data_IF_949686714683
#
_entry.id   IF_949686714683
#
_cell.length_a   1.000
_cell.length_b   1.000
_cell.length_c   1.000
_cell.angle_alpha   90.00
_cell.angle_beta   90.00
_cell.angle_gamma   90.00
#
_symmetry.space_group_name_H-M   'P 1'
#
loop_
_entity.id
_entity.type
_entity.pdbx_description
1 polymer ?
#
# COMPACT_ATOMS: atom_id res chain seq x y z
N UNK A 1 -25.11 -13.42 13.74
CA UNK A 1 -23.66 -12.41 13.86
C UNK A 1 -23.12 -13.17 12.20
N UNK A 2 -23.82 -12.27 11.42
CA UNK A 2 -22.85 -12.10 10.19
C UNK A 2 -21.14 -11.32 10.13
N UNK A 3 -20.58 -12.60 10.09
CA UNK A 3 -18.89 -12.23 9.97
C UNK A 3 -18.98 -11.99 8.60
N UNK A 4 -18.90 -10.62 8.37
CA UNK A 4 -18.88 -10.08 7.10
C UNK A 4 -16.78 -10.44 7.21
N UNK A 5 -16.57 -11.94 6.86
CA UNK A 5 -15.34 -11.87 6.51
C UNK A 5 -14.55 -11.14 5.65
N UNK A 6 -13.44 -9.88 6.09
CA UNK A 6 -13.00 -8.90 5.53
C UNK A 6 -12.38 -9.79 4.60
N UNK A 7 -11.93 -10.46 3.38
CA UNK A 7 -10.86 -10.79 2.79
C UNK A 7 -9.98 -10.14 2.56
N UNK A 8 -8.48 -10.02 2.32
CA UNK A 8 -7.58 -9.31 1.74
C UNK A 8 -6.75 -10.15 0.24
N UNK A 9 -6.99 -9.33 -0.61
CA UNK A 9 -6.03 -10.39 -1.89
C UNK A 9 -4.19 -9.98 -1.35
N UNK A 10 -3.81 -10.66 -1.54
CA UNK A 10 -2.13 -10.53 -1.29
C UNK A 10 -1.17 -10.69 -2.87
N UNK A 11 -1.15 -9.87 -3.55
CA UNK A 11 -0.69 -10.73 -5.31
C UNK A 11 0.61 -11.02 -4.48
N UNK A 12 1.40 -12.29 -5.38
CA UNK A 12 2.26 -12.76 -4.93
C UNK A 12 3.51 -11.92 -5.10
N UNK A 13 3.93 -11.35 -5.68
CA UNK A 13 5.12 -10.25 -5.17
C UNK A 13 4.86 -9.71 -3.83
N UNK A 14 3.86 -8.93 -3.78
CA UNK A 14 4.25 -8.97 -1.94
C UNK A 14 3.85 -9.74 -1.04
N UNK A 15 3.37 -10.73 -1.45
CA UNK A 15 3.75 -11.87 -0.04
C UNK A 15 5.21 -12.37 -0.36
N UNK A 16 6.02 -12.78 -1.29
CA UNK A 16 7.22 -13.52 -1.60
C UNK A 16 8.30 -11.68 -1.03
N UNK A 17 8.17 -10.56 -1.11
CA UNK A 17 8.71 -9.60 -0.74
C UNK A 17 8.52 -9.90 0.99
N UNK A 18 7.35 -10.09 1.79
CA UNK A 18 6.97 -9.72 2.92
C UNK A 18 7.72 -10.99 3.49
N UNK A 19 7.86 -12.15 2.88
CA UNK A 19 8.44 -13.22 3.52
C UNK A 19 10.24 -13.42 3.70
N UNK A 20 10.67 -12.76 2.06
CA UNK A 20 12.20 -11.98 2.38
C UNK A 20 12.99 -10.99 2.80
N UNK A 21 12.09 -10.04 3.07
CA UNK A 21 12.60 -9.09 3.74
C UNK A 21 13.12 -9.37 4.96
N UNK A 22 14.35 -8.34 5.40
CA UNK A 22 15.00 -8.56 6.62
C UNK A 22 15.31 -7.25 6.92
N UNK A 23 14.85 -6.73 8.58
CA UNK A 23 14.68 -7.49 9.60
C UNK A 23 13.29 -8.41 8.63
N UNK A 24 12.70 -9.74 9.72
CA UNK A 24 11.46 -10.23 9.53
C UNK A 24 10.30 -9.57 9.69
N UNK A 25 9.70 -8.44 10.68
CA UNK A 25 9.25 -7.36 11.29
C UNK A 25 9.07 -6.79 9.83
N UNK A 26 9.70 -6.54 9.19
CA UNK A 26 9.68 -5.02 7.90
C UNK A 26 8.57 -6.01 7.14
N UNK A 27 8.57 -7.31 7.03
CA UNK A 27 7.72 -7.39 6.11
C UNK A 27 5.99 -7.39 6.64
N UNK A 28 5.76 -8.21 7.75
CA UNK A 28 4.39 -8.01 9.04
C UNK A 28 4.30 -6.64 9.06
N UNK A 29 5.17 -5.71 9.07
CA UNK A 29 4.91 -3.98 9.23
C UNK A 29 4.14 -4.03 7.46
N UNK A 30 5.27 -4.15 6.55
CA UNK A 30 4.72 -3.88 5.01
C UNK A 30 3.39 -4.06 4.83
N UNK A 31 2.90 -5.83 5.10
CA UNK A 31 1.75 -6.59 4.66
C UNK A 31 0.43 -5.92 5.57
N UNK A 32 0.79 -5.04 6.90
CA UNK A 32 -0.23 -4.42 7.84
C UNK A 32 -0.43 -2.78 6.70
N UNK A 33 0.97 -2.28 6.42
CA UNK A 33 0.40 -0.74 5.94
C UNK A 33 -0.38 -1.42 4.44
N UNK A 34 -0.15 -1.86 3.81
CA UNK A 34 -0.70 -3.15 2.62
C UNK A 34 -1.96 -2.83 3.14
N UNK A 35 -2.77 -3.71 3.84
CA UNK A 35 -4.23 -4.13 3.81
C UNK A 35 -4.84 -3.13 4.37
N UNK A 36 -4.33 -2.00 5.36
CA UNK A 36 -4.89 -0.85 5.38
C UNK A 36 -4.58 0.71 4.62
N UNK A 37 -3.64 0.24 3.74
CA UNK A 37 -4.12 1.25 2.50
C UNK A 37 -4.60 0.95 1.50
N UNK A 38 -3.50 -0.37 0.47
CA UNK A 38 -3.62 -0.57 -1.05
C UNK A 38 -5.23 -1.29 -0.92
N UNK A 39 -5.18 -2.75 -0.16
CA UNK A 39 -6.06 -3.35 -0.15
C UNK A 39 -7.58 -2.59 0.23
N UNK A 40 -7.37 -1.60 1.06
CA UNK A 40 -8.45 -1.18 1.57
C UNK A 40 -9.06 -0.10 0.46
N UNK A 41 -8.30 0.29 -0.93
CA UNK A 41 -8.65 0.98 -2.08
C UNK A 41 -7.86 2.56 -1.69
N UNK A 42 -6.64 2.60 -1.16
CA UNK A 42 -6.19 4.21 -0.57
C UNK A 42 -4.93 4.22 -1.08
N UNK A 43 -4.10 5.13 -1.19
CA UNK A 43 -2.79 5.19 -1.41
C UNK A 43 -2.13 5.69 -0.54
N UNK A 44 -2.70 6.14 0.61
CA UNK A 44 -2.17 6.72 1.60
C UNK A 44 -2.41 6.42 2.82
N UNK A 45 -1.96 5.76 4.03
CA UNK A 45 -2.21 5.21 5.14
C UNK A 45 -2.57 6.08 5.66
N UNK A 46 -3.75 5.26 7.08
CA UNK A 46 -4.12 6.33 8.38
C UNK A 46 -2.75 6.57 8.62
N UNK A 47 -2.87 7.13 9.77
CA UNK A 47 -1.89 7.80 10.92
C UNK A 47 -1.71 6.38 11.68
N UNK A 48 -0.07 6.34 11.30
CA UNK A 48 0.44 5.06 12.05
C UNK A 48 1.49 5.90 12.95
N UNK A 49 1.30 4.58 14.65
CA UNK A 49 1.81 5.12 15.33
C UNK A 49 3.01 3.69 15.62
N UNK A 50 4.02 4.39 15.74
CA UNK A 50 5.51 3.06 16.24
C UNK A 50 4.96 2.05 17.45
N UNK A 51 4.65 2.79 18.58
CA UNK A 51 3.94 2.31 19.56
C UNK A 51 2.66 1.30 20.11
N UNK A 52 2.12 2.20 18.93
CA UNK A 52 0.44 1.24 18.91
C UNK A 52 1.05 -0.39 18.03
N UNK A 53 1.64 -0.03 16.84
CA UNK A 53 2.35 -1.53 15.98
C UNK A 53 2.83 -2.33 16.71
N UNK A 54 3.74 -1.37 17.69
CA UNK A 54 5.01 -2.66 18.62
C UNK A 54 3.94 -3.48 19.91
N UNK A 55 2.73 -2.93 20.60
CA UNK A 55 2.03 -3.47 20.91
C UNK A 55 1.00 -4.64 19.99
N UNK A 56 0.57 -4.35 19.21
CA UNK A 56 -0.37 -5.08 18.10
C UNK A 56 0.78 -6.40 17.65
N UNK A 57 2.15 -5.93 17.45
CA UNK A 57 2.98 -6.95 16.74
C UNK A 57 3.71 -7.88 17.96
N UNK A 58 3.14 -7.35 19.66
CA UNK A 58 3.78 -8.03 20.59
C UNK A 58 5.43 -7.82 20.12
N UNK A 59 6.12 -7.10 19.79
CA UNK A 59 7.48 -6.51 19.71
C UNK A 59 8.11 -5.00 20.42
N UNK A 60 9.42 -5.19 20.57
CA UNK A 60 9.53 -3.98 21.08
C UNK A 60 9.60 -3.04 20.49
N UNK A 61 9.09 -1.64 20.39
CA UNK A 61 9.16 -0.46 19.80
C UNK A 61 10.51 -0.27 18.84
N UNK A 62 11.97 0.04 18.99
CA UNK A 62 13.00 -0.23 18.67
C UNK A 62 13.50 -0.90 17.40
N UNK A 63 12.45 -2.21 17.40
CA UNK A 63 12.08 -3.28 16.38
C UNK A 63 11.01 -2.92 15.15
N UNK A 64 9.91 -2.09 15.41
CA UNK A 64 9.53 -1.30 14.87
C UNK A 64 10.04 -0.20 14.08
N UNK A 65 11.27 0.44 14.55
CA UNK A 65 11.47 1.33 14.22
C UNK A 65 12.25 1.17 12.99
N UNK A 66 13.25 -0.52 13.25
CA UNK A 66 14.36 -0.51 12.29
C UNK A 66 13.16 -1.25 11.32
N UNK A 67 12.26 -1.96 11.63
CA UNK A 67 11.25 -2.25 10.40
C UNK A 67 11.20 -1.31 9.66
N UNK A 68 10.30 -0.07 10.06
CA UNK A 68 10.52 1.02 9.35
C UNK A 68 11.23 1.33 8.21
N UNK A 69 12.38 1.83 8.82
CA UNK A 69 13.72 2.36 8.26
C UNK A 69 14.44 1.65 7.42
N UNK A 70 13.99 -0.23 7.19
CA UNK A 70 14.74 -0.66 6.21
C UNK A 70 13.24 -1.06 5.20
N UNK A 71 12.11 -0.69 5.51
CA UNK A 71 11.01 -0.01 4.68
C UNK A 71 11.10 1.10 3.51
N UNK A 72 11.64 1.75 4.18
CA UNK A 72 11.84 3.52 3.54
C UNK A 72 13.52 3.26 2.92
N UNK A 73 14.05 2.68 3.22
CA UNK A 73 15.44 2.52 2.39
C UNK A 73 15.27 1.59 1.16
N UNK A 74 14.32 1.05 1.11
CA UNK A 74 13.55 0.18 0.15
C UNK A 74 12.62 0.87 -0.86
N UNK A 75 12.22 2.67 -0.32
CA UNK A 75 11.70 3.09 -0.94
C UNK A 75 9.57 2.24 -1.32
N UNK A 76 9.88 1.07 -0.24
CA UNK A 76 8.59 0.24 0.05
C UNK A 76 7.56 1.52 0.69
N UNK A 77 7.95 2.27 1.54
CA UNK A 77 7.11 3.47 1.69
C UNK A 77 7.42 4.52 1.88
N UNK A 78 7.18 5.65 1.75
CA UNK A 78 7.42 7.05 1.30
C UNK A 78 6.31 7.81 2.40
N UNK A 79 7.19 8.65 3.43
CA UNK A 79 6.10 9.69 4.52
C UNK A 79 6.24 10.46 3.50
N UNK A 80 4.44 10.98 3.92
CA UNK A 80 3.59 12.14 3.12
C UNK A 80 3.42 13.14 4.49
N UNK A 81 3.16 12.86 5.32
CA UNK A 81 2.92 13.99 6.67
C UNK A 81 2.87 13.15 8.05
N UNK A 82 3.75 14.26 8.75
CA UNK A 82 4.01 13.90 10.11
C UNK A 82 2.78 14.90 10.95
N UNK A 83 1.87 14.50 11.77
CA UNK A 83 0.86 15.04 12.83
C UNK A 83 2.11 16.06 13.81
N UNK A 84 3.17 15.33 14.30
CA UNK A 84 4.04 15.92 15.29
C UNK A 84 5.65 15.72 14.50
N UNK A 85 6.37 16.97 15.32
CA UNK A 85 7.74 16.79 14.88
C UNK A 85 8.13 15.62 16.01
N UNK A 86 7.93 15.24 17.11
CA UNK A 86 8.34 14.05 17.70
C UNK A 86 7.92 12.92 17.71
N UNK A 87 7.16 12.27 15.91
CA UNK A 87 6.91 11.34 15.71
C UNK A 87 5.59 10.62 15.69
N UNK A 88 4.94 11.16 16.60
CA UNK A 88 3.79 10.74 16.75
C UNK A 88 2.34 10.94 15.55
N UNK A 89 2.02 9.62 14.94
CA UNK A 89 1.82 9.77 13.51
C UNK A 89 2.46 10.53 12.54
N UNK A 90 2.33 9.10 11.84
CA UNK A 90 3.13 9.36 10.27
C UNK A 90 2.43 9.09 9.66
N UNK A 91 1.86 9.72 8.14
CA UNK A 91 1.15 8.48 7.19
C UNK A 91 1.89 8.64 6.10
N UNK A 92 2.30 7.48 5.05
CA UNK A 92 2.79 6.82 4.39
C UNK A 92 2.16 6.74 2.91
N UNK A 93 2.72 7.10 1.79
CA UNK A 93 2.55 6.14 0.66
C UNK A 93 3.07 4.86 1.30
N UNK A 94 2.46 3.93 0.50
CA UNK A 94 2.95 2.28 0.38
C UNK A 94 2.94 1.90 -1.50
N UNK A 95 4.09 1.58 -1.68
CA UNK A 95 4.39 1.11 -3.11
C UNK A 95 4.58 -0.61 -2.92
N UNK A 96 4.11 -0.78 -4.06
CA UNK A 96 3.81 -2.44 -4.62
C UNK A 96 5.70 -2.70 -5.00
N UNK A 97 5.65 -4.25 -4.70
CA UNK A 97 7.11 -4.96 -5.53
C UNK A 97 6.42 -5.26 -6.54
N UNK A 98 7.77 -4.80 -7.54
CA UNK A 98 7.84 -5.70 -9.24
C UNK A 98 9.21 -6.40 -8.84
N UNK A 99 9.21 -7.70 -9.18
CA UNK A 99 10.60 -8.57 -9.34
C UNK A 99 11.51 -8.41 -10.63
N UNK A 100 12.39 -7.49 -10.81
CA UNK A 100 13.04 -7.55 -11.65
C UNK A 100 14.95 -7.91 -11.71
N UNK A 101 15.34 -8.50 -12.55
CA UNK A 101 16.80 -9.20 -12.33
C UNK A 101 17.35 -9.67 -10.91
N UNK A 102 16.52 -10.52 -9.94
CA UNK A 102 16.54 -11.15 -9.03
C UNK A 102 16.25 -10.14 -8.07
N UNK A 103 15.88 -9.19 -8.09
CA UNK A 103 15.49 -7.77 -6.88
C UNK A 103 14.15 -7.49 -6.85
N UNK A 104 13.88 -6.82 -5.86
CA UNK A 104 12.63 -6.12 -5.12
C UNK A 104 12.82 -4.96 -5.50
N UNK A 105 12.29 -4.40 -6.76
CA UNK A 105 12.05 -2.42 -7.06
C UNK A 105 10.60 -2.31 -6.23
N UNK A 106 10.52 -1.39 -5.70
CA UNK A 106 9.29 -0.43 -5.49
C UNK A 106 8.78 -0.11 -6.17
N UNK A 107 7.71 0.46 -6.88
CA UNK A 107 7.06 1.28 -7.91
C UNK A 107 5.31 1.51 -7.21
N UNK A 108 5.41 2.94 -7.96
CA UNK A 108 3.87 3.25 -7.38
C UNK A 108 2.84 2.08 -7.96
N UNK A 109 1.64 1.81 -6.62
CA UNK A 109 0.27 1.38 -7.02
C UNK A 109 -0.23 1.53 -8.51
N UNK A 110 0.24 2.52 -9.23
CA UNK A 110 -0.50 3.56 -10.51
C UNK A 110 0.08 3.32 -11.89
N UNK A 111 1.38 2.77 -11.18
CA UNK A 111 2.49 2.03 -12.67
C UNK A 111 2.83 0.61 -12.16
N UNK A 112 1.56 -0.08 -11.39
CA UNK A 112 1.98 -1.58 -11.47
C UNK A 112 1.22 -2.65 -12.47
N UNK A 113 1.14 -3.53 -12.72
CA UNK A 113 0.86 -4.37 -13.20
C UNK A 113 -0.10 -5.35 -12.29
N UNK A 114 0.30 -5.50 -11.53
CA UNK A 114 0.52 -6.56 -10.38
C UNK A 114 -1.24 -6.85 -10.17
N UNK A 115 -2.38 -6.51 -10.47
CA UNK A 115 -3.66 -5.84 -10.05
C UNK A 115 -4.00 -6.35 -11.74
N UNK A 116 -3.40 -6.45 -12.75
CA UNK A 116 -4.06 -6.66 -14.38
C UNK A 116 -4.93 -7.97 -14.39
N UNK A 117 -4.31 -9.08 -13.71
CA UNK A 117 -4.66 -10.43 -13.90
C UNK A 117 -6.27 -10.63 -12.99
N UNK A 118 -6.36 -9.51 -11.98
CA UNK A 118 -7.62 -9.64 -11.16
C UNK A 118 -8.93 -9.25 -12.43
N UNK A 119 -8.54 -8.88 -13.35
CA UNK A 119 -9.32 -8.37 -14.19
C UNK A 119 -10.44 -9.52 -15.12
N UNK A 120 -9.82 -10.85 -14.60
CA UNK A 120 -10.38 -11.78 -15.30
C UNK A 120 -11.78 -11.74 -14.94
N UNK A 121 -12.69 -12.09 -15.94
CA UNK A 121 -14.39 -12.15 -16.30
C UNK A 121 -14.78 -11.19 -15.69
N UNK A 122 -15.19 -10.01 -16.99
CA UNK A 122 -16.53 -9.39 -17.25
C UNK A 122 -17.91 -10.26 -16.46
N UNK A 123 -18.15 -11.30 -16.73
CA UNK A 123 -18.78 -12.08 -16.50
C UNK A 123 -19.49 -12.67 -14.61
N UNK A 124 -18.13 -12.22 -14.40
CA UNK A 124 -18.25 -12.95 -12.58
C UNK A 124 -18.08 -11.73 -11.53
N UNK A 125 -19.58 -10.92 -11.18
CA UNK A 125 -19.94 -10.03 -10.59
C UNK A 125 -19.14 -9.69 -8.89
N UNK A 126 -18.08 -10.70 -8.71
CA UNK A 126 -17.74 -10.71 -7.29
C UNK A 126 -16.31 -9.87 -7.32
N UNK A 127 -15.39 -9.86 -8.02
CA UNK A 127 -14.06 -9.05 -8.08
C UNK A 127 -13.83 -7.86 -8.59
N UNK A 128 -14.38 -7.05 -9.30
CA UNK A 128 -14.74 -5.93 -9.99
C UNK A 128 -14.87 -4.79 -9.44
N UNK A 129 -15.04 -4.77 -8.10
CA UNK A 129 -15.02 -3.22 -6.80
C UNK A 129 -13.85 -2.56 -7.26
N UNK A 130 -12.68 -3.27 -6.15
CA UNK A 130 -11.42 -2.79 -5.95
C UNK A 130 -11.21 -1.87 -7.27
N UNK A 131 -10.89 -2.65 -8.55
CA UNK A 131 -10.09 -2.54 -9.30
C UNK A 131 -10.86 -1.31 -10.18
N UNK A 132 -11.85 -1.08 -10.05
CA UNK A 132 -12.86 -0.12 -10.60
C UNK A 132 -13.09 0.94 -10.12
N UNK A 133 -12.42 1.36 -8.52
CA UNK A 133 -12.20 2.20 -8.12
C UNK A 133 -10.50 3.06 -8.03
N UNK A 134 -9.99 2.05 -8.73
CA UNK A 134 -8.73 2.73 -8.93
C UNK A 134 -8.74 3.51 -10.20
N UNK A 135 -9.73 2.63 -11.09
CA UNK A 135 -9.52 2.68 -12.87
C UNK A 135 -10.49 4.34 -12.91
N UNK A 136 -11.67 4.35 -12.08
CA UNK A 136 -12.33 5.52 -12.24
C UNK A 136 -11.74 6.72 -11.57
N UNK A 137 -10.69 6.39 -10.71
CA UNK A 137 -10.17 7.55 -9.86
C UNK A 137 -8.91 8.33 -10.87
N UNK A 138 -8.08 7.37 -11.33
CA UNK A 138 -7.38 7.90 -12.72
C UNK A 138 -7.80 8.61 -14.25
N UNK A 139 -8.97 7.63 -14.37
CA UNK A 139 -9.90 8.65 -15.41
C UNK A 139 -10.71 10.00 -14.97
N UNK A 140 -10.79 9.73 -13.85
CA UNK A 140 -11.24 11.38 -12.71
C UNK A 140 -10.33 12.19 -13.14
N UNK A 141 -9.21 11.75 -12.81
CA UNK A 141 -8.24 12.56 -12.26
C UNK A 141 -7.07 13.05 -13.77
N UNK A 142 -7.29 12.48 -14.75
CA UNK A 142 -7.10 13.10 -15.96
C UNK A 142 -8.32 13.26 -16.49
N UNK A 143 -9.27 13.72 -16.58
CA UNK A 143 -10.64 14.17 -16.60
C UNK A 143 -10.28 15.71 -16.16
N UNK A 144 -10.06 15.55 -14.99
CA UNK A 144 -9.89 17.23 -14.09
C UNK A 144 -9.15 17.97 -14.61
N UNK A 145 -7.71 16.66 -15.34
CA UNK A 145 -6.24 17.60 -15.74
C UNK A 145 -6.85 18.67 -16.87
N UNK A 146 -7.47 17.86 -18.22
CA UNK A 146 -7.64 18.49 -19.01
C UNK A 146 -8.83 19.26 -19.31
N UNK A 147 -9.79 19.95 -17.87
CA UNK A 147 -10.31 20.56 -17.78
C UNK A 147 -9.79 21.93 -17.58
N UNK A 148 -8.04 21.59 -16.84
CA UNK A 148 -7.77 22.45 -16.26
C UNK A 148 -6.95 23.11 -17.46
N UNK A 149 -6.79 23.30 -18.27
CA UNK A 149 -6.44 23.13 -19.81
C UNK A 149 -7.44 23.45 -20.74
N UNK A 150 -8.23 23.91 -20.58
CA UNK A 150 -9.49 24.15 -21.47
C UNK A 150 -9.98 25.43 -20.84
N UNK A 151 -9.51 25.88 -19.51
CA UNK A 151 -10.14 27.24 -18.98
C UNK A 151 -8.99 28.36 -19.05
N UNK A 152 -8.19 27.98 -19.99
CA UNK A 152 -7.32 29.50 -21.04
C UNK A 152 -7.52 29.78 -22.42
N UNK A 153 -9.02 29.40 -22.66
CA UNK A 153 -9.07 30.10 -24.33
C UNK A 153 -10.77 30.77 -24.02
#
# INVERSE_FOLDING_TARGET
MVVKSRFVIIPMPVMQFSMKVRPANAGRVYLYLYSISIAAGRKITPWISYRELAEYFQVKYGTIELSFKALLNLNAIIPVARKNKKGYGQKYIVNVPKYVDDKFIFIDVEDSKIFDDLILDKENKTFVSVIKRFKSRKEKAKKDQLKLFNLDK
#
